data_IF_101663849085
#
_entry.id   IF_101663849085
#
_cell.length_a   1.000
_cell.length_b   1.000
_cell.length_c   1.000
_cell.angle_alpha   90.00
_cell.angle_beta   90.00
_cell.angle_gamma   90.00
#
_symmetry.space_group_name_H-M   'P 1'
#
loop_
_entity.id
_entity.type
_entity.pdbx_description
1 polymer ?
#
# COMPACT_ATOMS: atom_id res chain seq x y z
N UNK A 1 -11.29 -18.95 -2.24
CA UNK A 1 -11.78 -19.85 -1.05
C UNK A 1 -10.98 -19.15 -0.22
N UNK A 2 -12.27 -19.01 1.31
CA UNK A 2 -11.41 -18.77 2.26
C UNK A 2 -11.31 -19.05 3.23
N UNK A 3 -10.10 -19.55 3.84
CA UNK A 3 -9.19 -20.49 5.27
C UNK A 3 -9.09 -19.66 6.34
N UNK A 4 -9.35 -19.97 7.40
CA UNK A 4 -8.96 -19.55 8.75
C UNK A 4 -7.64 -20.40 9.48
N UNK A 5 -7.08 -19.53 9.51
CA UNK A 5 -5.99 -19.77 10.96
C UNK A 5 -5.00 -18.69 11.45
N UNK A 6 -4.66 -19.60 12.81
CA UNK A 6 -4.14 -18.96 13.50
C UNK A 6 -2.84 -18.87 13.55
N UNK A 7 -2.30 -17.12 14.76
CA UNK A 7 -1.25 -17.25 14.10
C UNK A 7 -0.40 -16.76 16.05
N UNK A 8 1.08 -16.95 15.94
CA UNK A 8 1.53 -16.62 17.07
C UNK A 8 1.90 -14.88 17.44
N UNK A 9 1.85 -14.57 16.29
CA UNK A 9 2.44 -13.01 16.03
C UNK A 9 1.75 -12.20 15.21
N UNK A 10 1.26 -10.92 15.26
CA UNK A 10 0.26 -10.01 14.35
C UNK A 10 1.44 -9.28 14.02
N UNK A 11 2.26 -9.03 14.60
CA UNK A 11 3.70 -7.68 13.90
C UNK A 11 4.46 -8.47 13.34
N UNK A 12 5.40 -8.16 12.09
CA UNK A 12 6.50 -8.78 11.55
C UNK A 12 7.42 -7.69 11.19
N UNK A 13 8.14 -7.88 11.44
CA UNK A 13 9.45 -6.71 11.46
C UNK A 13 10.11 -6.69 10.50
N UNK A 14 10.54 -5.69 9.97
CA UNK A 14 11.14 -5.61 8.52
C UNK A 14 12.87 -5.35 9.06
N UNK A 15 13.50 -6.25 8.38
CA UNK A 15 14.74 -5.98 8.34
C UNK A 15 15.16 -5.00 7.10
N UNK A 16 15.99 -3.83 7.90
CA UNK A 16 16.38 -3.05 7.19
C UNK A 16 17.11 -3.14 6.35
N UNK A 17 17.09 -2.94 5.19
CA UNK A 17 18.49 -2.99 4.02
C UNK A 17 18.74 -2.26 3.66
N UNK A 18 19.97 -2.14 3.65
CA UNK A 18 21.26 -0.62 2.85
C UNK A 18 20.32 0.09 1.41
N UNK A 19 19.94 -0.05 1.01
CA UNK A 19 18.92 0.22 -0.04
C UNK A 19 17.47 0.78 -0.27
N UNK A 20 16.93 0.54 0.99
CA UNK A 20 15.62 0.88 1.14
C UNK A 20 15.47 1.80 2.31
N UNK A 21 14.91 3.04 2.51
CA UNK A 21 14.80 3.31 4.15
C UNK A 21 13.09 3.64 3.66
N UNK A 22 12.52 2.41 4.47
CA UNK A 22 11.31 2.97 4.76
C UNK A 22 10.53 3.67 6.02
N UNK A 23 9.60 4.36 6.06
CA UNK A 23 9.15 5.05 7.16
C UNK A 23 8.67 4.47 8.37
N UNK A 24 8.60 2.71 8.27
CA UNK A 24 8.14 1.84 9.12
C UNK A 24 9.11 0.76 8.98
N UNK A 25 9.09 0.28 10.82
CA UNK A 25 9.79 -0.94 10.63
C UNK A 25 8.89 -2.42 11.30
N UNK A 26 7.47 -1.92 11.06
CA UNK A 26 6.79 -3.15 11.69
C UNK A 26 5.37 -3.21 10.68
N UNK A 27 5.35 -4.30 10.10
CA UNK A 27 4.06 -4.82 9.19
C UNK A 27 3.15 -6.13 9.52
N UNK A 28 1.82 -5.29 9.34
CA UNK A 28 0.56 -5.98 9.97
C UNK A 28 0.06 -6.18 8.76
N UNK A 29 0.08 -7.69 8.61
CA UNK A 29 -0.76 -8.34 7.84
C UNK A 29 -2.24 -9.13 7.86
N UNK A 30 -3.31 -8.68 8.23
CA UNK A 30 -4.72 -9.53 8.69
C UNK A 30 -5.23 -10.71 7.61
N UNK A 31 -4.68 -10.68 6.78
CA UNK A 31 -4.71 -11.64 6.12
C UNK A 31 -3.44 -11.85 5.27
N UNK A 32 -3.86 -13.24 4.57
CA UNK A 32 -2.85 -13.95 3.51
C UNK A 32 -3.34 -13.93 2.34
N UNK A 33 -2.56 -13.94 1.24
CA UNK A 33 -3.03 -13.99 -0.24
C UNK A 33 -4.08 -12.02 -0.36
N UNK A 34 -4.39 -12.14 -1.99
CA UNK A 34 -4.97 -10.57 -1.83
C UNK A 34 -6.19 -11.18 -2.49
N UNK A 35 -7.70 -10.76 -2.44
CA UNK A 35 -8.73 -11.13 -3.53
C UNK A 35 -8.85 -10.08 -4.71
N UNK A 36 -8.19 -8.65 -4.56
CA UNK A 36 -8.03 -7.80 -5.61
C UNK A 36 -7.82 -8.17 -7.14
N UNK A 37 -7.03 -9.73 -7.00
CA UNK A 37 -6.76 -10.12 -8.18
C UNK A 37 -5.15 -9.74 -8.74
N UNK A 38 -4.77 -8.43 -8.69
CA UNK A 38 -3.92 -7.60 -9.36
C UNK A 38 -2.99 -8.52 -10.50
N UNK A 39 -2.78 -8.36 -11.28
CA UNK A 39 -2.29 -9.26 -12.83
C UNK A 39 -0.54 -8.60 -12.37
N UNK A 40 -0.42 -7.62 -11.67
CA UNK A 40 1.53 -7.25 -11.33
C UNK A 40 1.45 -7.11 -9.75
N UNK A 41 0.67 -7.72 -9.32
CA UNK A 41 0.79 -8.05 -7.42
C UNK A 41 2.20 -8.56 -7.48
N UNK A 42 3.33 -7.84 -6.85
CA UNK A 42 4.69 -8.01 -6.77
C UNK A 42 4.37 -9.11 -4.77
N UNK A 43 3.36 -9.32 -4.29
CA UNK A 43 3.40 -9.78 -3.19
C UNK A 43 3.02 -11.69 -3.24
N UNK A 44 2.42 -11.94 -4.77
CA UNK A 44 2.39 -12.96 -4.78
C UNK A 44 3.30 -14.14 -4.32
N UNK A 45 4.92 -13.79 -4.40
CA UNK A 45 6.11 -14.58 -3.52
C UNK A 45 5.77 -15.19 -2.14
N UNK A 46 4.88 -14.17 -1.61
CA UNK A 46 4.37 -14.45 0.09
C UNK A 46 3.82 -16.05 -0.10
N UNK A 47 3.08 -16.43 -1.33
CA UNK A 47 2.57 -17.72 -0.97
C UNK A 47 3.58 -18.63 -1.05
N UNK A 48 4.55 -18.50 -1.80
CA UNK A 48 5.37 -20.07 -1.66
C UNK A 48 6.01 -20.23 -0.69
N UNK A 49 5.84 -19.48 0.60
CA UNK A 49 6.35 -19.97 1.94
C UNK A 49 5.71 -20.91 2.61
N UNK A 50 4.34 -21.20 2.19
CA UNK A 50 3.48 -22.13 2.37
C UNK A 50 3.44 -23.21 1.97
N UNK A 51 3.66 -23.26 0.62
CA UNK A 51 3.94 -24.51 -0.30
C UNK A 51 4.85 -25.07 -0.13
N UNK A 52 5.98 -24.57 0.49
CA UNK A 52 7.45 -25.58 0.65
C UNK A 52 7.22 -26.17 2.21
N UNK A 53 5.89 -26.04 2.84
CA UNK A 53 5.63 -26.67 4.43
C UNK A 53 4.80 -27.79 3.65
N UNK A 54 3.61 -27.61 2.84
CA UNK A 54 2.94 -28.20 2.46
C UNK A 54 3.15 -29.25 1.27
N UNK A 55 3.26 -30.19 0.97
CA UNK A 55 3.26 -30.74 -0.71
C UNK A 55 2.80 -30.81 -1.10
N UNK A 56 2.03 -29.98 -1.89
CA UNK A 56 1.13 -29.66 -2.56
C UNK A 56 1.52 -28.86 -3.35
N UNK A 57 2.33 -29.36 -4.49
CA UNK A 57 2.63 -28.65 -5.82
C UNK A 57 1.37 -29.35 -6.99
N UNK A 58 0.39 -29.11 -7.35
CA UNK A 58 -0.06 -29.11 -8.76
C UNK A 58 0.54 -28.61 -9.77
N UNK A 59 1.78 -28.95 -10.77
CA UNK A 59 2.57 -28.25 -11.44
C UNK A 59 1.18 -27.33 -12.35
N UNK A 60 0.83 -26.45 -12.49
CA UNK A 60 0.03 -25.17 -12.90
C UNK A 60 -1.02 -24.32 -12.48
N UNK A 61 -1.06 -24.79 -11.45
CA UNK A 61 -2.62 -23.87 -10.43
C UNK A 61 -1.48 -22.75 -9.68
N UNK A 62 -0.52 -22.70 -9.21
CA UNK A 62 0.61 -22.06 -8.47
C UNK A 62 -0.07 -20.58 -8.45
N UNK A 63 -0.07 -19.73 -9.40
CA UNK A 63 0.36 -18.57 -9.27
C UNK A 63 -1.13 -18.05 -9.44
N UNK A 64 -2.25 -19.09 -9.11
CA UNK A 64 -3.86 -18.67 -8.89
C UNK A 64 -3.94 -18.78 -7.85
N UNK A 65 -3.25 -19.47 -6.95
CA UNK A 65 -3.89 -19.09 -4.98
C UNK A 65 -3.51 -18.38 -4.32
N UNK A 66 -2.63 -17.03 -4.99
CA UNK A 66 -2.13 -16.20 -4.11
C UNK A 66 -3.81 -15.42 -4.00
N UNK A 67 -4.53 -15.35 -5.24
CA UNK A 67 -5.29 -14.84 -5.54
C UNK A 67 -6.82 -15.47 -4.90
N UNK A 68 -6.68 -16.59 -5.00
CA UNK A 68 -7.87 -17.50 -4.98
C UNK A 68 -7.75 -18.25 -3.75
N UNK A 69 -7.10 -18.61 -3.18
CA UNK A 69 -6.70 -18.65 -1.98
C UNK A 69 -6.38 -17.70 -0.68
N UNK A 70 -7.04 -17.38 0.33
CA UNK A 70 -7.24 -15.72 1.09
C UNK A 70 -7.16 -16.79 2.81
N UNK A 71 -6.17 -16.58 2.91
CA UNK A 71 -5.93 -16.98 5.02
C UNK A 71 -6.23 -16.00 5.47
N UNK A 72 -7.31 -15.86 6.33
CA UNK A 72 -8.17 -15.14 7.69
C UNK A 72 -7.30 -15.64 8.85
N UNK A 73 -6.69 -14.33 9.41
CA UNK A 73 -5.76 -14.39 10.83
C UNK A 73 -7.51 -14.38 12.32
N UNK A 74 -7.94 -15.38 12.36
CA UNK A 74 -8.88 -15.31 13.40
C UNK A 74 -8.32 -14.56 14.61
N UNK A 75 -7.51 -15.20 14.83
CA UNK A 75 -7.02 -14.61 16.49
C UNK A 75 -5.97 -13.16 16.36
N UNK A 76 -6.07 -12.86 15.30
CA UNK A 76 -5.08 -11.43 15.13
C UNK A 76 -5.19 -10.20 15.90
N UNK A 77 -6.00 -9.80 16.02
CA UNK A 77 -6.50 -8.77 17.19
C UNK A 77 -5.95 -9.44 18.84
N UNK A 78 -5.89 -10.70 19.36
CA UNK A 78 -5.44 -11.54 20.48
C UNK A 78 -3.70 -10.88 20.36
N UNK A 79 -3.08 -11.34 19.28
CA UNK A 79 -1.87 -11.47 18.82
C UNK A 79 -1.18 -10.37 19.42
N UNK A 80 -2.17 -9.12 18.24
CA UNK A 80 -1.64 -8.06 18.10
C UNK A 80 -1.61 -7.12 19.33
N UNK A 81 -2.72 -7.75 20.46
CA UNK A 81 -2.81 -6.45 21.79
C UNK A 81 -1.99 -6.96 22.56
N UNK A 82 -1.33 -8.28 22.71
CA UNK A 82 -0.06 -8.39 23.64
C UNK A 82 0.84 -8.22 22.81
N UNK A 83 1.18 -7.56 22.21
CA UNK A 83 2.28 -7.16 21.11
C UNK A 83 2.24 -5.60 21.28
N UNK A 84 1.18 -4.55 21.65
CA UNK A 84 1.26 -3.41 21.74
C UNK A 84 1.22 -3.33 23.00
N UNK A 85 0.73 -4.16 23.74
CA UNK A 85 0.67 -4.12 25.51
C UNK A 85 1.95 -4.49 26.02
N UNK A 86 2.88 -4.69 25.42
CA UNK A 86 4.44 -5.57 25.42
C UNK A 86 5.13 -3.71 26.31
N UNK A 87 5.52 -4.12 27.42
CA UNK A 87 5.98 -2.58 27.81
C UNK A 87 7.20 -2.62 27.15
N UNK A 88 8.08 -3.37 26.35
CA UNK A 88 9.17 -3.12 25.31
C UNK A 88 8.43 -2.68 23.79
N UNK A 89 7.20 -2.11 23.67
CA UNK A 89 6.40 -1.72 22.69
C UNK A 89 6.86 -0.07 22.57
N UNK A 90 7.06 0.60 21.50
CA UNK A 90 7.44 2.04 21.73
C UNK A 90 6.89 2.26 20.31
N UNK A 91 5.70 2.24 20.40
CA UNK A 91 5.06 2.68 19.42
C UNK A 91 5.49 3.07 18.25
N UNK A 92 6.29 2.52 17.09
CA UNK A 92 6.76 2.42 16.32
C UNK A 92 5.70 2.75 15.14
N UNK A 93 5.44 3.24 14.08
CA UNK A 93 4.99 3.11 13.30
C UNK A 93 4.59 1.78 12.10
N UNK A 94 3.53 1.33 12.55
CA UNK A 94 2.96 0.19 11.61
C UNK A 94 2.59 0.20 10.32
N UNK A 95 3.08 -0.45 9.15
CA UNK A 95 2.37 0.22 7.85
C UNK A 95 1.05 -1.67 7.85
N UNK A 96 0.37 -1.46 7.46
CA UNK A 96 -0.99 -2.31 7.86
C UNK A 96 -1.14 -2.28 6.02
N UNK A 97 -1.49 -3.90 5.78
CA UNK A 97 -1.04 -4.18 4.48
C UNK A 97 -0.43 -4.89 3.45
N UNK A 98 1.05 -4.62 4.19
CA UNK A 98 2.38 -4.88 3.42
C UNK A 98 2.26 -5.60 2.27
N UNK A 99 1.99 -7.18 2.66
CA UNK A 99 1.45 -7.83 1.06
C UNK A 99 0.71 -8.58 0.77
N UNK A 100 -0.68 -7.82 1.45
CA UNK A 100 -1.71 -7.88 1.09
C UNK A 100 -2.69 -6.85 1.20
N UNK A 101 -3.86 -6.37 0.45
CA UNK A 101 -4.54 -5.12 0.96
C UNK A 101 -5.47 -5.07 2.13
N UNK A 102 -5.33 -5.06 3.00
CA UNK A 102 -6.06 -4.93 4.26
C UNK A 102 -8.03 -5.02 4.13
N UNK A 103 -8.18 -3.92 2.94
CA UNK A 103 -9.34 -3.88 2.49
C UNK A 103 -10.21 -4.77 1.67
N UNK A 104 -9.45 -5.68 1.09
CA UNK A 104 -9.86 -6.48 0.04
C UNK A 104 -11.15 -7.16 0.12
N UNK A 105 -11.59 -7.61 -1.02
CA UNK A 105 -13.27 -8.71 -0.60
C UNK A 105 -13.77 -9.31 0.84
N UNK A 106 -12.31 -10.08 1.03
CA UNK A 106 -12.76 -10.52 2.25
C UNK A 106 -12.97 -9.96 3.24
N UNK A 107 -12.21 -8.64 3.54
CA UNK A 107 -12.81 -7.54 5.05
C UNK A 107 -14.14 -7.15 5.25
N UNK A 108 -14.68 -7.12 3.41
CA UNK A 108 -16.22 -6.76 4.02
C UNK A 108 -17.35 -8.11 4.60
N UNK A 109 -16.40 -9.76 4.68
CA UNK A 109 -17.24 -10.35 5.39
C UNK A 109 -16.82 -10.46 6.82
N UNK A 110 -15.55 -10.22 6.97
CA UNK A 110 -14.91 -10.48 8.39
C UNK A 110 -15.05 -9.42 9.47
N UNK A 111 -14.42 -7.96 9.40
CA UNK A 111 -14.55 -6.80 9.72
C UNK A 111 -13.31 -6.72 10.53
N UNK A 112 -12.60 -7.36 10.37
CA UNK A 112 -11.55 -7.16 10.95
C UNK A 112 -10.68 -6.00 11.16
N UNK A 113 -10.95 -5.54 10.28
CA UNK A 113 -10.06 -3.86 10.36
C UNK A 113 -10.58 -3.24 11.43
N UNK A 114 -11.77 -2.86 11.86
CA UNK A 114 -12.49 -2.13 12.97
C UNK A 114 -11.74 -2.56 13.90
N UNK A 115 -11.74 -3.74 14.05
CA UNK A 115 -11.00 -3.91 15.79
C UNK A 115 -10.01 -3.65 15.75
N UNK A 116 -9.39 -4.17 14.44
CA UNK A 116 -7.66 -3.61 14.49
C UNK A 116 -7.11 -1.99 14.87
N UNK A 117 -8.42 -1.07 14.05
CA UNK A 117 -8.27 0.03 14.01
C UNK A 117 -8.69 0.91 15.50
N UNK A 118 -10.03 0.16 16.11
CA UNK A 118 -9.86 0.35 17.89
C UNK A 118 -8.83 0.01 18.80
N UNK A 119 -8.11 -1.38 18.32
CA UNK A 119 -7.06 -1.10 19.57
C UNK A 119 -5.82 -0.46 18.63
N UNK A 120 -5.47 0.17 17.51
CA UNK A 120 -4.57 0.93 17.66
C UNK A 120 -5.02 2.94 18.49
N UNK A 121 -5.92 2.71 18.14
CA UNK A 121 -6.87 3.91 18.78
C UNK A 121 -6.54 3.95 20.65
N UNK A 122 -6.80 2.97 20.61
CA UNK A 122 -6.31 2.50 22.53
C UNK A 122 -4.95 2.77 22.66
N UNK A 123 -4.56 2.69 21.89
CA UNK A 123 -2.91 1.98 21.91
C UNK A 123 -2.03 3.74 21.39
N UNK A 124 -3.03 4.50 20.80
CA UNK A 124 -2.52 5.66 19.84
C UNK A 124 -1.15 5.21 19.42
N UNK A 125 -1.44 4.17 18.74
CA UNK A 125 -0.74 3.28 17.87
C UNK A 125 0.12 4.23 16.44
N UNK A 126 0.78 4.99 15.81
CA UNK A 126 0.77 5.48 14.57
C UNK A 126 0.54 4.40 13.31
N UNK A 127 0.22 4.58 12.25
CA UNK A 127 0.12 3.95 11.24
C UNK A 127 -0.50 4.27 9.72
N UNK A 128 -0.04 3.27 9.00
CA UNK A 128 0.18 3.52 7.80
C UNK A 128 -0.70 2.82 6.94
N UNK A 129 -1.49 2.85 6.04
CA UNK A 129 -2.30 2.26 5.11
C UNK A 129 -2.72 2.39 3.71
N UNK A 130 -1.95 1.45 3.03
CA UNK A 130 -2.46 1.78 1.54
C UNK A 130 -3.43 0.34 0.89
N UNK A 131 -4.60 1.01 0.25
CA UNK A 131 -5.40 0.52 -0.13
C UNK A 131 -5.66 0.78 -1.72
N UNK A 132 -6.27 -0.26 -2.62
CA UNK A 132 -7.03 -0.42 -3.73
C UNK A 132 -8.56 -0.34 -3.49
N UNK A 133 -9.05 0.01 -2.43
CA UNK A 133 -10.68 -0.27 -2.47
C UNK A 133 -11.14 1.20 -1.34
N UNK A 134 -12.33 1.51 -1.56
CA UNK A 134 -12.91 2.03 -1.27
C UNK A 134 -14.02 1.92 0.21
N UNK A 135 -13.82 0.68 0.19
CA UNK A 135 -14.54 -0.21 1.55
C UNK A 135 -13.59 0.46 2.71
N UNK A 136 -12.44 1.32 2.93
CA UNK A 136 -11.90 1.82 3.94
C UNK A 136 -12.73 2.92 4.49
N UNK A 137 -13.56 3.49 3.72
CA UNK A 137 -14.39 4.48 3.92
C UNK A 137 -15.62 4.26 4.95
N UNK A 138 -15.75 2.52 5.38
CA UNK A 138 -16.45 1.97 6.21
C UNK A 138 -15.86 2.74 7.46
N UNK A 139 -14.64 2.85 7.89
CA UNK A 139 -13.84 3.17 8.85
C UNK A 139 -13.13 4.20 8.93
N UNK A 140 -13.69 5.25 8.16
CA UNK A 140 -13.41 6.78 8.26
C UNK A 140 -13.67 7.21 9.32
N UNK A 141 -14.77 7.24 10.09
CA UNK A 141 -14.25 7.85 11.94
C UNK A 141 -13.54 7.26 12.41
N UNK A 142 -13.37 6.66 12.85
CA UNK A 142 -12.27 5.72 13.64
C UNK A 142 -10.43 5.88 12.85
N UNK A 143 -10.08 6.26 11.92
CA UNK A 143 -9.23 6.37 11.10
C UNK A 143 -8.84 8.22 11.37
N UNK A 144 -10.43 9.33 11.52
CA UNK A 144 -10.38 10.74 11.86
C UNK A 144 -9.73 10.47 12.95
N UNK A 145 -10.83 9.64 14.79
CA UNK A 145 -10.62 9.81 15.51
C UNK A 145 -8.80 9.29 15.66
N UNK A 146 -8.06 8.32 15.51
CA UNK A 146 -6.80 7.65 15.77
C UNK A 146 -5.67 8.84 14.65
N UNK A 147 -6.19 9.59 13.98
CA UNK A 147 -5.20 10.60 12.95
C UNK A 147 -5.39 11.86 14.30
N UNK A 148 -6.38 11.99 14.94
CA UNK A 148 -5.76 13.34 15.87
C UNK A 148 -5.05 12.93 17.23
N UNK A 149 -4.90 11.50 17.58
CA UNK A 149 -4.50 11.13 18.59
C UNK A 149 -2.89 10.32 18.20
N UNK A 150 -2.78 10.53 16.96
CA UNK A 150 -1.33 9.79 16.68
C UNK A 150 -1.09 9.91 14.78
N UNK A 151 -0.28 9.43 14.16
CA UNK A 151 -0.08 9.58 12.81
C UNK A 151 -0.49 8.41 12.28
N UNK A 152 -1.45 8.73 11.42
CA UNK A 152 -2.04 7.84 10.51
C UNK A 152 -1.92 8.19 8.97
N UNK A 153 -2.04 7.43 8.19
CA UNK A 153 -1.42 7.84 7.04
C UNK A 153 -2.73 7.04 6.07
N UNK A 154 -3.28 7.80 5.23
CA UNK A 154 -4.24 6.86 4.29
C UNK A 154 -3.80 6.55 2.72
N UNK A 155 -3.53 6.21 1.72
CA UNK A 155 -3.24 6.10 0.86
C UNK A 155 -3.79 5.26 -0.19
N UNK A 156 -4.28 5.77 -1.19
CA UNK A 156 -4.72 4.93 -2.63
C UNK A 156 -3.71 4.59 -3.56
N UNK A 157 -3.94 3.50 -3.91
CA UNK A 157 -3.09 3.22 -5.07
C UNK A 157 -3.88 3.41 -6.46
N UNK A 158 -3.60 4.32 -7.48
CA UNK A 158 -4.01 4.17 -8.53
C UNK A 158 -3.20 4.66 -9.91
N UNK A 159 -3.35 3.29 -10.76
CA UNK A 159 -2.91 3.06 -11.66
C UNK A 159 -2.64 3.88 -13.23
N UNK A 160 -4.21 4.20 -13.47
CA UNK A 160 -4.92 4.31 -14.73
C UNK A 160 -6.48 5.14 -14.36
N UNK A 161 -6.81 5.53 -15.14
CA UNK A 161 -8.27 6.24 -15.28
C UNK A 161 -9.17 5.73 -16.44
N UNK A 162 -8.40 4.54 -17.04
CA UNK A 162 -9.25 4.12 -17.87
C UNK A 162 -10.16 2.82 -17.38
N UNK A 163 -11.02 2.71 -16.93
CA UNK A 163 -12.01 2.17 -15.93
C UNK A 163 -11.85 0.24 -16.48
N UNK A 164 -11.99 0.49 -17.79
CA UNK A 164 -11.57 -0.82 -18.81
C UNK A 164 -10.33 -2.02 -18.34
N UNK A 165 -9.43 -0.83 -19.12
CA UNK A 165 -7.89 -1.32 -18.41
C UNK A 165 -7.81 -1.88 -16.82
N UNK A 166 -8.49 -0.70 -15.56
CA UNK A 166 -8.57 -1.04 -14.64
C UNK A 166 -9.12 -2.64 -14.09
N UNK A 167 -10.17 -2.33 -14.83
CA UNK A 167 -10.60 -3.40 -14.48
C UNK A 167 -9.88 -4.96 -14.69
N UNK A 168 -9.09 -4.62 -15.91
CA UNK A 168 -8.30 -6.15 -16.53
C UNK A 168 -7.30 -6.54 -15.57
N UNK A 169 -6.34 -5.27 -15.38
CA UNK A 169 -4.88 -5.40 -14.58
C UNK A 169 -5.72 -5.57 -13.21
N UNK A 170 -6.48 -4.91 -12.14
CA UNK A 170 -7.30 -5.17 -11.23
C UNK A 170 -8.48 -5.56 -10.67
N UNK A 171 -9.06 -7.04 -11.12
CA UNK A 171 -10.06 -7.37 -11.43
C UNK A 171 -11.20 -6.72 -10.30
N UNK A 172 -10.85 -7.17 -9.07
CA UNK A 172 -11.71 -6.94 -7.78
C UNK A 172 -11.18 -5.58 -6.63
N UNK A 173 -10.80 -4.78 -7.45
CA UNK A 173 -9.97 -3.61 -6.81
C UNK A 173 -11.19 -2.34 -7.11
N UNK A 174 -11.34 -1.63 -6.34
CA UNK A 174 -12.32 -0.69 -6.50
C UNK A 174 -12.28 0.30 -7.59
N UNK A 175 -13.32 0.99 -8.44
CA UNK A 175 -12.90 1.07 -10.03
C UNK A 175 -11.97 3.02 -9.23
N UNK A 176 -10.75 3.53 -10.52
CA UNK A 176 -10.00 4.53 -9.72
C UNK A 176 -11.02 5.48 -9.46
N UNK A 177 -11.81 5.95 -9.70
CA UNK A 177 -12.82 7.01 -9.17
C UNK A 177 -13.35 6.91 -7.87
N UNK A 178 -13.81 5.78 -7.23
CA UNK A 178 -13.65 5.40 -6.02
C UNK A 178 -12.91 5.55 -5.07
N UNK A 179 -11.42 5.22 -6.09
CA UNK A 179 -10.64 5.64 -4.86
C UNK A 179 -9.88 7.04 -4.46
N UNK A 180 -10.41 7.88 -5.86
CA UNK A 180 -10.51 9.11 -5.47
C UNK A 180 -11.32 9.68 -4.80
N UNK A 181 -12.48 9.17 -4.50
CA UNK A 181 -13.46 9.25 -3.54
C UNK A 181 -12.52 9.43 -2.08
N UNK A 182 -12.27 8.14 -1.88
CA UNK A 182 -11.08 8.19 -0.48
C UNK A 182 -10.25 9.14 -0.28
N UNK A 183 -9.50 9.70 -0.95
CA UNK A 183 -9.23 10.78 -0.67
C UNK A 183 -9.57 12.15 -0.24
N UNK A 184 -10.75 12.13 -1.04
CA UNK A 184 -11.68 13.64 -1.12
C UNK A 184 -12.12 13.36 0.46
N UNK A 185 -12.74 12.66 1.12
CA UNK A 185 -13.21 11.87 2.31
C UNK A 185 -11.99 12.16 3.59
N UNK A 186 -11.21 11.72 3.26
CA UNK A 186 -9.96 12.39 3.96
C UNK A 186 -9.51 13.62 4.33
N UNK A 187 -9.57 14.16 3.12
CA UNK A 187 -9.04 16.01 2.79
C UNK A 187 -8.92 16.86 4.20
N UNK A 188 -10.41 16.85 4.43
CA UNK A 188 -10.56 17.36 5.83
C UNK A 188 -10.50 17.05 7.22
N UNK A 189 -9.44 15.26 7.41
CA UNK A 189 -9.26 15.12 8.57
C UNK A 189 -8.34 15.20 9.11
N UNK A 190 -7.39 15.04 9.90
CA UNK A 190 -6.31 14.93 10.20
C UNK A 190 -5.10 14.05 10.06
N UNK A 191 -5.87 13.33 9.31
CA UNK A 191 -5.09 11.98 8.60
C UNK A 191 -4.28 12.69 7.45
N UNK A 192 -3.38 11.95 6.99
CA UNK A 192 -2.11 12.18 6.13
C UNK A 192 -2.44 11.63 4.94
N UNK A 193 -3.11 12.08 4.03
CA UNK A 193 -3.10 11.45 2.53
C UNK A 193 -2.11 11.40 1.83
N UNK A 194 -2.28 10.89 0.88
CA UNK A 194 -1.09 10.04 -0.05
C UNK A 194 -1.86 8.92 -1.68
N UNK A 195 -1.24 9.82 -2.69
CA UNK A 195 -1.54 8.95 -3.85
C UNK A 195 -0.05 8.08 -4.18
N UNK A 196 -0.25 6.50 -3.97
CA UNK A 196 0.36 5.70 -5.02
C UNK A 196 0.22 5.88 -6.62
N UNK A 197 0.88 6.10 -7.31
CA UNK A 197 1.14 5.67 -8.49
C UNK A 197 1.93 4.56 -8.88
N UNK A 198 1.97 3.48 -8.14
CA UNK A 198 2.78 1.97 -7.90
C UNK A 198 2.06 0.88 -8.53
N UNK A 199 2.09 0.23 -9.38
CA UNK A 199 3.01 0.44 -10.80
C UNK A 199 3.35 1.14 -11.37
N UNK A 200 3.55 1.86 -12.46
CA UNK A 200 3.28 2.53 -13.59
C UNK A 200 3.49 1.44 -14.38
N UNK A 201 2.72 0.84 -15.33
CA UNK A 201 3.21 -0.16 -16.37
C UNK A 201 3.52 0.78 -17.59
N UNK A 202 4.44 0.04 -18.20
CA UNK A 202 4.79 0.63 -19.48
C UNK A 202 4.02 0.02 -20.79
N UNK A 203 3.96 1.21 -21.91
CA UNK A 203 2.84 0.77 -22.82
C UNK A 203 1.58 0.49 -22.67
N UNK A 204 1.17 0.79 -21.10
CA UNK A 204 -0.43 0.31 -20.45
C UNK A 204 -0.85 1.58 -19.74
N UNK A 205 0.12 2.46 -18.85
CA UNK A 205 -0.85 3.10 -18.19
C UNK A 205 0.69 4.47 -18.12
N UNK A 206 1.43 4.57 -19.09
CA UNK A 206 2.57 5.05 -19.11
C UNK A 206 2.13 6.64 -20.01
N UNK A 207 1.26 6.59 -20.52
CA UNK A 207 0.73 7.49 -21.29
C UNK A 207 0.59 8.67 -20.65
N UNK A 208 1.23 10.19 -21.11
CA UNK A 208 0.93 11.43 -20.44
C UNK A 208 0.01 11.72 -20.19
N UNK A 209 -1.25 11.72 -21.43
CA UNK A 209 -2.15 11.98 -20.60
C UNK A 209 -3.19 11.20 -19.52
N UNK A 210 -2.64 9.85 -19.08
CA UNK A 210 -2.74 9.32 -18.53
C UNK A 210 -2.76 9.67 -16.49
N UNK A 211 -0.78 9.80 -16.95
CA UNK A 211 -0.20 10.41 -15.44
C UNK A 211 -0.37 11.94 -15.18
N UNK A 212 -1.30 12.86 -16.50
CA UNK A 212 -1.10 14.12 -16.26
C UNK A 212 -2.48 13.66 -15.34
N UNK A 213 -3.62 13.17 -15.72
CA UNK A 213 -5.35 13.36 -15.18
C UNK A 213 -4.84 13.01 -13.95
N UNK A 214 -4.34 12.11 -13.69
CA UNK A 214 -4.36 10.99 -12.06
C UNK A 214 -3.54 12.18 -11.38
N UNK A 215 -2.69 13.15 -11.45
CA UNK A 215 -1.96 13.82 -10.91
C UNK A 215 -2.59 15.47 -10.28
N UNK A 216 -3.29 15.27 -11.54
CA UNK A 216 -4.39 16.78 -11.79
C UNK A 216 -5.40 15.98 -10.50
N UNK A 217 -5.59 14.91 -10.54
CA UNK A 217 -7.03 14.88 -9.33
C UNK A 217 -6.58 14.25 -8.07
N UNK A 218 -5.28 14.33 -7.92
CA UNK A 218 -4.62 14.69 -6.56
C UNK A 218 -4.42 15.06 -6.45
N UNK A 219 -4.06 16.62 -7.05
CA UNK A 219 -3.99 18.08 -6.53
C UNK A 219 -5.14 18.07 -6.17
N UNK A 220 -6.31 18.13 -7.22
CA UNK A 220 -7.68 18.70 -6.75
C UNK A 220 -8.18 18.03 -5.23
N UNK A 221 -7.30 16.76 -5.23
CA UNK A 221 -8.17 16.23 -3.57
C UNK A 221 -7.10 16.54 -2.48
N UNK A 222 -5.63 17.56 -2.87
CA UNK A 222 -5.11 18.66 -1.89
C UNK A 222 -4.05 17.03 -1.20
N UNK A 223 -3.99 16.10 -1.70
CA UNK A 223 -2.95 14.97 -0.88
C UNK A 223 -1.58 15.95 -0.71
N UNK A 224 -0.97 15.14 0.46
CA UNK A 224 0.00 15.62 1.02
C UNK A 224 1.52 14.95 0.11
N UNK A 225 0.86 14.22 -0.64
CA UNK A 225 2.32 13.54 -1.45
C UNK A 225 1.65 12.17 -2.38
N UNK A 226 2.08 12.49 -3.57
CA UNK A 226 2.19 11.35 -4.52
C UNK A 226 3.44 10.25 -4.65
N UNK A 227 3.26 9.39 -4.82
CA UNK A 227 4.66 8.49 -5.22
C UNK A 227 4.33 7.76 -6.31
N UNK A 228 5.26 7.87 -7.50
CA UNK A 228 5.45 7.76 -8.73
C UNK A 228 6.60 6.47 -8.32
N UNK A 229 6.16 5.11 -9.04
CA UNK A 229 6.63 3.84 -9.28
C UNK A 229 6.91 2.97 -10.42
N UNK A 230 7.73 2.37 -11.08
CA UNK A 230 7.75 1.71 -12.51
C UNK A 230 7.73 0.57 -11.80
N UNK A 231 6.63 -0.40 -12.53
CA UNK A 231 6.54 -1.92 -12.59
C UNK A 231 8.07 -2.61 -12.61
N UNK A 232 8.36 -3.31 -11.36
CA UNK A 232 9.32 -4.41 -11.25
C UNK A 232 8.79 -5.83 -11.11
N UNK A 233 9.59 -6.49 -12.18
CA UNK A 233 9.03 -7.82 -12.48
C UNK A 233 10.36 -8.56 -12.28
N UNK A 234 9.98 -9.72 -11.12
CA UNK A 234 11.00 -10.79 -10.65
C UNK A 234 9.98 -12.15 -10.56
N UNK A 235 10.70 -13.24 -10.15
CA UNK A 235 10.17 -14.61 -10.16
C UNK A 235 8.52 -15.05 -10.58
N UNK A 236 7.78 -14.75 -9.54
CA UNK A 236 6.75 -15.75 -9.61
C UNK A 236 5.50 -14.25 -10.88
N UNK A 237 5.97 -12.89 -9.95
CA UNK A 237 5.08 -12.27 -10.40
C UNK A 237 5.60 -11.67 -12.05
N UNK A 238 6.91 -11.78 -12.06
CA UNK A 238 7.37 -11.77 -13.73
C UNK A 238 6.51 -13.01 -15.07
N UNK A 239 6.86 -14.19 -14.20
CA UNK A 239 5.89 -15.02 -15.24
C UNK A 239 4.47 -14.69 -15.33
N UNK A 240 3.71 -14.75 -14.45
CA UNK A 240 1.95 -14.47 -14.16
C UNK A 240 2.11 -13.18 -15.17
N UNK A 241 2.78 -12.08 -15.14
CA UNK A 241 1.99 -10.88 -15.63
C UNK A 241 2.96 -11.08 -17.65
N UNK A 242 3.93 -11.74 -17.64
CA UNK A 242 3.89 -12.09 -18.99
C UNK A 242 3.52 -12.98 -19.66
N UNK A 243 2.62 -13.78 -19.22
CA UNK A 243 0.80 -14.34 -19.47
C UNK A 243 -0.08 -13.80 -19.37
N UNK A 244 -0.08 -13.03 -18.87
CA UNK A 244 -1.39 -12.01 -19.10
C UNK A 244 -0.84 -11.07 -19.87
N UNK A 245 0.30 -10.67 -20.23
CA UNK A 245 0.04 -9.62 -21.47
C UNK A 245 0.05 -10.58 -22.57
N UNK A 246 0.63 -12.06 -22.55
CA UNK A 246 0.46 -13.28 -23.92
C UNK A 246 -1.24 -12.79 -24.42
N UNK A 247 -1.75 -12.98 -23.46
CA UNK A 247 -3.18 -13.77 -23.67
C UNK A 247 -4.12 -12.01 -24.00
N UNK A 248 -3.75 -10.35 -23.65
CA UNK A 248 -4.46 -9.44 -23.57
C UNK A 248 -3.68 -8.41 -24.06
N UNK A 249 -2.57 -8.37 -24.22
CA UNK A 249 -1.82 -7.48 -25.11
C UNK A 249 -0.71 -8.17 -26.13
N UNK A 250 -0.53 -8.63 -26.58
CA UNK A 250 0.12 -9.79 -27.31
C UNK A 250 0.85 -8.84 -28.19
N UNK A 251 0.81 -7.53 -28.93
CA UNK A 251 1.24 -6.69 -29.31
C UNK A 251 2.46 -5.87 -28.57
N UNK A 252 3.05 -5.66 -27.43
CA UNK A 252 3.49 -4.97 -26.74
C UNK A 252 4.42 -6.54 -25.69
N UNK A 253 3.99 -7.65 -25.89
CA UNK A 253 4.60 -8.80 -25.50
C UNK A 253 6.43 -8.73 -25.79
N UNK A 254 7.16 -8.48 -27.28
CA UNK A 254 8.37 -8.27 -27.54
C UNK A 254 8.94 -6.84 -27.01
N UNK A 255 8.51 -5.34 -26.35
CA UNK A 255 8.54 -4.41 -26.10
C UNK A 255 8.88 -4.98 -24.88
N UNK A 256 7.65 -5.51 -24.15
CA UNK A 256 7.98 -5.87 -22.62
C UNK A 256 9.34 -6.79 -22.26
N UNK A 257 9.60 -7.89 -22.90
CA UNK A 257 10.94 -8.16 -22.95
C UNK A 257 12.52 -7.87 -23.22
N UNK A 258 12.17 -6.90 -23.99
CA UNK A 258 13.38 -5.93 -23.88
C UNK A 258 13.95 -5.18 -23.07
N UNK A 259 12.29 -4.29 -22.60
CA UNK A 259 12.67 -3.31 -21.76
C UNK A 259 13.23 -3.91 -20.50
N UNK A 260 12.50 -5.27 -20.38
CA UNK A 260 12.59 -5.92 -18.57
C UNK A 260 13.79 -6.89 -18.75
N UNK A 261 14.49 -7.08 -19.65
CA UNK A 261 15.63 -7.91 -19.78
C UNK A 261 16.57 -8.22 -18.66
N UNK A 262 16.42 -7.43 -17.71
CA UNK A 262 17.23 -7.36 -16.19
C UNK A 262 16.46 -7.59 -14.99
N UNK A 263 15.17 -7.83 -15.33
CA UNK A 263 13.80 -7.58 -14.12
C UNK A 263 13.66 -6.11 -13.11
N UNK A 264 13.94 -5.30 -13.92
CA UNK A 264 13.83 -4.15 -13.59
C UNK A 264 13.63 -3.16 -15.18
N UNK A 265 12.75 -2.50 -15.28
CA UNK A 265 12.38 -1.29 -16.36
C UNK A 265 14.17 -0.77 -17.49
N UNK A 266 14.43 -1.15 -17.77
CA UNK A 266 15.93 -0.42 -18.59
C UNK A 266 15.97 1.02 -17.86
N UNK A 267 17.38 1.73 -17.85
CA UNK A 267 17.27 2.96 -17.14
C UNK A 267 17.21 4.27 -17.80
N UNK A 268 16.79 3.85 -19.16
CA UNK A 268 17.17 5.11 -20.41
C UNK A 268 15.39 5.50 -20.26
N UNK A 269 14.50 4.32 -20.38
CA UNK A 269 12.84 4.44 -20.72
C UNK A 269 12.74 5.25 -18.49
N UNK A 270 13.45 4.69 -17.64
CA UNK A 270 12.53 5.39 -16.16
C UNK A 270 13.40 6.31 -16.19
N UNK A 271 14.45 6.93 -16.63
CA UNK A 271 15.10 8.49 -16.65
C UNK A 271 14.06 9.36 -17.27
N UNK A 272 13.23 8.81 -18.35
CA UNK A 272 12.64 9.64 -19.76
C UNK A 272 11.41 9.98 -18.65
N UNK A 273 10.47 8.63 -18.33
CA UNK A 273 9.41 8.90 -17.50
C UNK A 273 9.52 9.43 -16.14
N UNK A 274 10.52 9.44 -15.45
CA UNK A 274 10.57 10.19 -13.95
C UNK A 274 11.25 11.70 -14.60
N UNK A 275 11.38 12.03 -15.65
CA UNK A 275 11.62 13.52 -16.37
C UNK A 275 10.14 14.21 -16.34
N UNK A 276 9.46 13.32 -16.83
CA UNK A 276 7.48 13.58 -17.12
C UNK A 276 7.00 13.91 -15.92
N UNK A 277 6.96 12.57 -15.03
CA UNK A 277 6.72 12.71 -13.78
C UNK A 277 6.76 14.19 -13.15
N UNK A 278 8.24 14.35 -12.83
CA UNK A 278 8.50 15.13 -11.96
C UNK A 278 8.05 16.76 -12.76
N UNK A 279 8.08 17.15 -13.64
CA UNK A 279 7.35 18.13 -14.51
C UNK A 279 5.97 18.49 -13.98
N UNK A 280 5.10 17.08 -14.17
CA UNK A 280 4.04 16.95 -13.99
C UNK A 280 3.49 17.54 -12.51
N UNK A 281 4.61 16.62 -11.52
CA UNK A 281 4.15 16.80 -9.65
C UNK A 281 4.63 18.67 -9.87
N UNK A 282 6.06 18.74 -10.44
CA UNK A 282 6.09 20.49 -10.56
C UNK A 282 4.75 21.42 -10.84
N UNK A 283 4.46 21.29 -12.06
CA UNK A 283 3.43 21.57 -12.09
C UNK A 283 2.29 21.59 -11.55
N UNK A 284 1.49 20.77 -10.73
CA UNK A 284 0.29 20.28 -10.13
C UNK A 284 0.71 20.93 -8.23
N UNK A 285 2.23 21.39 -8.27
CA UNK A 285 2.32 21.40 -6.74
C UNK A 285 2.42 20.73 -5.87
N UNK A 286 2.95 19.10 -6.23
CA UNK A 286 2.73 17.73 -5.76
C UNK A 286 4.09 17.41 -5.00
N UNK A 287 3.98 17.16 -3.92
CA UNK A 287 5.38 16.52 -2.95
C UNK A 287 5.46 14.70 -3.24
N UNK A 288 6.56 14.67 -3.86
CA UNK A 288 7.03 13.48 -3.71
C UNK A 288 7.64 12.93 -2.36
N UNK A 289 7.77 13.51 -1.24
CA UNK A 289 8.07 13.80 -0.28
C UNK A 289 7.32 13.15 1.11
N UNK A 290 6.87 11.31 1.17
CA UNK A 290 5.90 10.95 1.71
C UNK A 290 6.69 10.74 3.56
N UNK A 291 7.70 11.27 3.72
CA UNK A 291 8.64 11.36 4.81
C UNK A 291 8.04 12.61 5.83
N UNK A 292 8.23 13.65 4.74
CA UNK A 292 7.91 14.90 5.49
C UNK A 292 6.24 15.00 6.75
N UNK A 293 5.53 14.62 5.84
CA UNK A 293 4.30 14.87 6.65
C UNK A 293 4.52 13.90 7.93
N UNK A 294 4.87 12.52 8.08
CA UNK A 294 5.18 11.62 9.23
C UNK A 294 5.93 12.38 10.18
N UNK A 295 7.60 12.88 9.85
CA UNK A 295 8.17 13.61 10.67
C UNK A 295 7.58 15.15 10.87
N UNK A 296 6.91 15.82 10.49
CA UNK A 296 6.28 16.76 10.99
C UNK A 296 5.23 16.66 12.09
N UNK A 297 4.25 15.31 12.28
CA UNK A 297 3.57 15.05 12.93
C UNK A 297 3.75 14.23 13.86
N UNK A 298 5.07 13.49 13.93
CA UNK A 298 5.83 12.78 15.07
C UNK A 298 6.89 13.09 15.62
N UNK A 299 7.78 13.88 15.29
CA UNK A 299 8.81 14.45 15.42
C UNK A 299 8.67 16.22 15.94
N UNK A 300 6.89 16.56 16.08
CA UNK A 300 7.20 17.98 16.52
C UNK A 300 8.24 18.05 17.69
N UNK A 301 8.89 19.54 17.60
CA UNK A 301 9.91 19.87 18.35
C UNK A 301 8.77 20.50 20.14
N UNK A 302 9.06 19.25 20.78
CA UNK A 302 8.32 19.22 22.08
C UNK A 302 8.25 21.37 22.21
N UNK A 303 6.82 21.50 22.15
CA UNK A 303 6.63 22.99 22.52
C UNK A 303 7.06 22.96 23.88
N UNK A 304 8.30 23.86 23.72
CA UNK A 304 8.96 24.56 25.01
C UNK A 304 7.68 25.13 26.08
N UNK A 305 7.03 24.94 27.06
CA UNK A 305 6.13 25.11 27.71
C UNK A 305 7.63 26.45 28.49
N UNK A 306 6.49 28.11 28.33
CA UNK A 306 7.14 28.96 29.13
C UNK A 306 7.69 28.59 30.43
N UNK A 307 7.16 27.21 31.52
CA UNK A 307 8.06 27.15 32.71
C UNK A 307 9.06 26.59 32.27
N UNK A 308 9.62 25.35 31.09
CA UNK A 308 10.96 24.93 30.72
C UNK A 308 12.02 26.23 30.53
N UNK A 309 11.74 27.74 30.63
CA UNK A 309 12.70 28.64 30.85
C UNK A 309 12.86 29.15 32.07
N UNK A 310 11.96 28.97 33.43
CA UNK A 310 11.70 29.64 34.70
C UNK A 310 12.70 28.38 35.41
N UNK A 311 13.60 27.73 35.19
CA UNK A 311 13.92 26.44 36.08
C UNK A 311 15.45 26.92 35.95
N UNK A 312 16.09 27.45 34.56
CA UNK A 312 17.58 28.19 34.97
C UNK A 312 18.20 28.94 35.85
N UNK A 313 17.16 29.66 37.11
CA UNK A 313 17.33 30.85 37.45
C UNK A 313 17.64 30.70 38.78
N UNK A 314 17.77 29.70 39.24
CA UNK A 314 18.30 29.25 40.68
C UNK A 314 19.29 28.60 41.46
#
# INVERSE_FOLDING_TARGET
>A
MLEEIQVTKALNKIKATSRITLPYRWDLNIYRGCGHGCNYCYAMYSHSYLEKKEKYSSAGEENCAFFRRIYVKTNILEALEKQLGARTWKKEVINIGGVCDSYQPAEANYGLMREVLALMTEYKNPVIISTKSDLILRDHELLGELAELTYVNVAVTVTTMDEKLSTLLEPLASPPEKRFSVLREFKDTAAVTGLHMMPILPFLTDKPENLEQIISLAAECKVDYALPGVLYLRGETRKHFFNFLELNFPEILDPYHKLYSKGGADRTYKAELYRVLKHLMEKYHLSGDYMKPMETKLFRPRQLKLTDFLEEDI
#
